data_IF_157005665834
#
_entry.id   IF_157005665834
#
_cell.length_a   1.000
_cell.length_b   1.000
_cell.length_c   1.000
_cell.angle_alpha   90.00
_cell.angle_beta   90.00
_cell.angle_gamma   90.00
#
_symmetry.space_group_name_H-M   'P 1'
#
loop_
_entity.id
_entity.type
_entity.pdbx_description
1 polymer ?
#
# COMPACT_ATOMS: atom_id res chain seq x y z
N UNK A 1 -2.59 -13.89 21.15
CA UNK A 1 -0.94 -13.48 20.76
C UNK A 1 -1.30 -12.71 19.22
N UNK A 2 -2.01 -13.74 18.18
CA UNK A 2 -2.05 -13.51 16.74
C UNK A 2 -2.45 -12.14 16.59
N UNK A 3 -3.71 -11.84 17.44
CA UNK A 3 -4.35 -10.90 17.14
C UNK A 3 -3.40 -9.48 16.87
N UNK A 4 -2.82 -9.35 17.57
CA UNK A 4 -1.90 -8.18 17.57
C UNK A 4 -1.11 -8.16 16.67
N UNK A 5 -0.17 -8.75 15.86
CA UNK A 5 0.81 -8.56 14.83
C UNK A 5 0.38 -8.77 13.44
N UNK A 6 -1.31 -9.25 13.28
CA UNK A 6 -2.29 -8.67 12.15
C UNK A 6 -3.11 -6.96 11.80
N UNK A 7 -3.03 -7.02 13.63
CA UNK A 7 -3.23 -5.52 13.13
C UNK A 7 -2.74 -4.58 13.58
N UNK A 8 -0.93 -4.71 13.48
CA UNK A 8 0.47 -4.07 13.38
C UNK A 8 0.79 -4.01 11.75
N UNK A 9 0.33 -5.27 11.45
CA UNK A 9 0.66 -5.28 10.24
C UNK A 9 -0.28 -4.62 8.96
N UNK A 10 -1.64 -4.63 9.52
CA UNK A 10 -2.44 -4.22 8.81
C UNK A 10 -2.21 -2.51 8.74
N UNK A 11 -1.64 -2.27 10.00
CA UNK A 11 -1.22 -0.43 10.36
C UNK A 11 -0.46 -0.16 9.49
N UNK A 12 0.87 -1.29 9.26
CA UNK A 12 1.61 -0.32 8.53
C UNK A 12 1.44 -0.62 6.91
N UNK A 13 0.71 -1.45 6.57
CA UNK A 13 0.36 -1.49 4.75
C UNK A 13 -0.47 -0.67 4.85
N UNK A 14 -1.36 -0.20 5.71
CA UNK A 14 -2.51 1.56 5.34
C UNK A 14 -1.24 2.66 5.40
N UNK A 15 -0.50 2.66 6.01
CA UNK A 15 0.89 4.00 6.05
C UNK A 15 1.37 3.90 4.65
N UNK A 16 2.01 2.57 4.34
CA UNK A 16 2.67 2.29 2.82
C UNK A 16 1.29 2.46 1.90
N UNK A 17 0.28 2.27 1.83
CA UNK A 17 -0.76 2.47 0.91
C UNK A 17 -1.00 4.19 0.84
N UNK A 18 -0.89 5.18 1.39
CA UNK A 18 -0.90 6.18 1.54
C UNK A 18 0.48 6.80 1.10
N UNK A 19 1.56 6.53 1.18
CA UNK A 19 2.44 7.35 0.98
C UNK A 19 2.76 6.77 -0.69
N UNK A 20 2.96 5.42 -0.92
CA UNK A 20 2.68 5.08 -2.64
C UNK A 20 1.37 5.65 -3.23
N UNK A 21 0.76 6.17 -2.34
CA UNK A 21 -0.30 7.22 -3.35
C UNK A 21 0.30 8.47 -3.58
N UNK A 22 1.06 8.98 -2.31
CA UNK A 22 1.80 10.29 -2.68
C UNK A 22 2.62 10.49 -3.15
N UNK A 23 3.44 9.54 -3.22
CA UNK A 23 4.38 9.16 -4.65
C UNK A 23 3.74 9.05 -5.84
N UNK A 24 2.63 8.28 -6.19
CA UNK A 24 2.09 8.16 -7.38
C UNK A 24 1.65 10.45 -7.97
N UNK A 25 1.08 10.45 -7.30
CA UNK A 25 0.47 11.46 -7.19
C UNK A 25 1.73 12.59 -7.79
N UNK A 26 2.97 12.44 -7.12
CA UNK A 26 3.90 12.81 -7.45
C UNK A 26 4.70 12.61 -8.60
N UNK A 27 4.70 11.63 -8.82
CA UNK A 27 5.05 10.79 -10.66
C UNK A 27 4.28 11.74 -11.77
N UNK A 28 3.05 10.78 -11.39
CA UNK A 28 2.07 11.82 -12.16
C UNK A 28 1.95 13.34 -12.88
N UNK A 29 2.66 14.54 -11.50
CA UNK A 29 2.60 15.56 -11.84
C UNK A 29 3.62 15.57 -12.54
N UNK A 30 5.02 15.12 -12.42
CA UNK A 30 6.21 15.07 -13.13
C UNK A 30 6.33 13.98 -14.70
N UNK A 31 5.09 13.59 -15.02
CA UNK A 31 4.99 12.68 -16.46
C UNK A 31 6.06 11.56 -16.28
N UNK A 32 6.28 11.16 -14.75
CA UNK A 32 6.98 9.96 -15.08
C UNK A 32 6.09 8.48 -14.82
N UNK A 33 6.93 7.68 -14.81
CA UNK A 33 6.17 6.20 -15.02
C UNK A 33 5.81 5.85 -13.84
N UNK A 34 4.24 5.56 -13.55
CA UNK A 34 3.57 5.38 -12.22
C UNK A 34 3.31 3.90 -12.70
N UNK A 35 3.88 2.89 -13.25
CA UNK A 35 3.23 1.38 -13.46
C UNK A 35 4.01 0.75 -11.83
N UNK A 36 5.50 0.96 -11.56
CA UNK A 36 5.99 0.72 -10.22
C UNK A 36 5.12 0.79 -9.26
N UNK A 37 4.50 2.06 -9.24
CA UNK A 37 4.11 2.37 -7.80
C UNK A 37 2.32 2.34 -8.12
N UNK A 38 1.81 1.73 -8.74
CA UNK A 38 0.65 1.23 -9.49
C UNK A 38 0.60 -0.84 -9.01
N UNK A 39 1.31 -1.11 -9.94
CA UNK A 39 2.27 -2.18 -9.08
C UNK A 39 1.90 -2.69 -7.06
N UNK A 40 2.37 -1.81 -6.73
CA UNK A 40 2.93 -1.62 -5.46
C UNK A 40 1.74 -1.54 -4.53
N UNK A 41 0.60 -0.60 -4.55
CA UNK A 41 -0.34 -0.23 -4.48
C UNK A 41 -1.28 -1.49 -4.71
N UNK A 42 -1.47 -2.16 -5.98
CA UNK A 42 -2.43 -3.60 -5.67
C UNK A 42 -1.88 -5.04 -5.21
N UNK A 43 -0.26 -4.43 -4.88
CA UNK A 43 -0.10 -6.03 -3.84
C UNK A 43 -0.33 -5.39 -2.41
N UNK A 44 0.03 -3.95 -1.77
CA UNK A 44 -0.45 -4.18 -0.83
C UNK A 44 -2.25 -4.12 -0.62
N UNK A 45 -3.34 -3.66 -1.64
CA UNK A 45 -4.78 -4.24 -0.90
C UNK A 45 -4.52 -5.37 -1.52
N UNK A 46 -3.92 -6.76 -2.03
CA UNK A 46 -4.42 -7.78 -2.13
C UNK A 46 -4.01 -8.48 -0.56
N UNK A 47 -2.24 -7.84 0.35
CA UNK A 47 -2.50 -8.16 1.45
C UNK A 47 -3.06 -7.90 2.22
N UNK A 48 -3.59 -6.52 2.30
CA UNK A 48 -4.65 -5.98 3.35
C UNK A 48 -6.19 -7.02 3.14
N UNK A 49 -6.82 -7.22 2.06
CA UNK A 49 -7.58 -7.90 2.12
C UNK A 49 -7.32 -9.80 2.29
N UNK A 50 -6.32 -10.05 2.52
CA UNK A 50 -5.85 -12.04 2.91
C UNK A 50 -5.79 -11.38 4.17
N UNK A 51 -5.39 -10.30 5.33
CA UNK A 51 -4.83 -10.50 6.18
C UNK A 51 -6.41 -10.06 7.16
N UNK A 52 -7.56 -9.52 5.89
CA UNK A 52 -9.06 -9.29 6.76
C UNK A 52 -9.72 -10.89 6.44
N UNK A 53 -9.97 -11.05 6.03
CA UNK A 53 -10.46 -12.92 5.83
C UNK A 53 -10.02 -13.74 7.07
#
# INVERSE_FOLDING_TARGET
>A
MVKNYTEERINELKLEYIRTQGDLEKLESVGGDIKAAEKKLAAIEKELQELRE
#
